data_IF_504182422623
#
_entry.id   IF_504182422623
#
_cell.length_a   1.000
_cell.length_b   1.000
_cell.length_c   1.000
_cell.angle_alpha   90.00
_cell.angle_beta   90.00
_cell.angle_gamma   90.00
#
_symmetry.space_group_name_H-M   'P 1'
#
loop_
_entity.id
_entity.type
_entity.pdbx_description
1 polymer ?
#
# COMPACT_ATOMS: atom_id res chain seq x y z
N UNK A 1 5.33 -6.39 32.78
CA UNK A 1 5.86 -5.82 34.07
C UNK A 1 4.57 -5.73 35.02
N UNK A 2 4.39 -6.16 36.17
CA UNK A 2 3.09 -5.68 36.86
C UNK A 2 2.63 -4.25 36.79
N UNK A 3 1.03 -4.20 37.14
CA UNK A 3 0.75 -2.86 37.32
C UNK A 3 0.76 -2.03 37.95
N UNK A 4 2.19 -1.52 38.48
CA UNK A 4 2.78 -0.72 39.33
C UNK A 4 3.55 0.27 38.56
N UNK A 5 4.29 1.30 39.70
CA UNK A 5 4.99 2.30 39.12
C UNK A 5 6.77 1.82 38.59
N UNK A 6 6.68 2.87 37.45
CA UNK A 6 8.27 1.91 36.92
C UNK A 6 9.23 3.05 37.62
N UNK A 7 9.99 3.17 38.45
CA UNK A 7 11.13 4.07 38.61
C UNK A 7 12.40 3.78 37.82
N UNK A 8 13.07 4.71 37.31
CA UNK A 8 14.08 4.45 36.48
C UNK A 8 14.94 5.53 36.99
N UNK A 9 16.20 5.15 36.92
CA UNK A 9 17.25 5.82 37.57
C UNK A 9 18.54 5.81 36.64
N UNK A 10 19.73 6.10 36.68
CA UNK A 10 20.85 6.17 36.16
C UNK A 10 21.65 5.56 37.44
N UNK A 11 22.87 4.98 37.31
CA UNK A 11 23.68 4.60 38.41
C UNK A 11 24.90 4.90 38.31
N UNK A 12 25.56 5.07 38.99
CA UNK A 12 27.34 5.66 38.79
C UNK A 12 27.87 5.04 37.96
N UNK A 13 27.26 3.85 37.68
CA UNK A 13 28.19 2.62 37.12
C UNK A 13 28.26 2.72 35.54
N UNK A 14 27.15 3.38 35.07
CA UNK A 14 26.37 3.92 33.63
C UNK A 14 25.19 2.66 33.51
N UNK A 15 24.65 2.41 33.92
CA UNK A 15 24.02 1.21 34.20
C UNK A 15 22.55 1.77 34.30
N UNK A 16 21.50 1.91 33.78
CA UNK A 16 20.02 2.20 33.91
C UNK A 16 19.30 0.89 34.72
N UNK A 17 18.81 1.50 35.93
CA UNK A 17 18.06 0.88 37.34
C UNK A 17 16.75 0.88 36.69
N UNK A 18 16.07 -0.11 36.52
CA UNK A 18 14.55 -0.04 36.42
C UNK A 18 13.81 -0.99 37.60
N UNK A 19 13.25 -0.30 38.23
CA UNK A 19 12.15 -0.77 39.25
C UNK A 19 11.15 -0.92 39.32
N UNK A 20 10.31 -2.07 39.32
CA UNK A 20 8.66 -2.11 39.62
C UNK A 20 8.25 -2.96 40.11
N UNK A 21 7.62 -2.37 41.39
CA UNK A 21 7.48 -3.36 42.92
C UNK A 21 8.34 -4.33 43.39
N UNK A 22 8.25 -5.24 43.25
CA UNK A 22 9.49 -6.77 44.08
C UNK A 22 10.69 -7.06 42.86
N UNK A 23 10.25 -5.84 41.28
CA UNK A 23 11.08 -6.55 40.09
C UNK A 23 12.35 -5.29 40.09
N UNK A 24 13.45 -5.76 40.09
CA UNK A 24 14.73 -4.70 39.52
C UNK A 24 15.52 -5.19 38.35
N UNK A 25 15.72 -4.46 37.54
CA UNK A 25 16.55 -4.66 36.17
C UNK A 25 18.00 -3.93 36.38
N UNK A 26 18.75 -4.24 35.69
CA UNK A 26 19.88 -3.00 35.32
C UNK A 26 20.17 -3.72 33.91
N UNK A 27 19.91 -2.74 32.86
CA UNK A 27 20.34 -2.89 31.35
C UNK A 27 21.60 -1.87 31.35
N UNK A 28 22.52 -2.22 30.92
CA UNK A 28 23.80 -1.65 30.04
C UNK A 28 23.12 -0.48 29.00
N UNK A 29 23.38 1.00 29.24
CA UNK A 29 23.13 2.14 28.38
C UNK A 29 25.01 2.70 27.89
N UNK A 30 24.75 3.21 26.67
CA UNK A 30 25.32 4.02 26.22
C UNK A 30 25.43 5.49 26.18
N UNK A 31 25.83 6.12 26.05
CA UNK A 31 26.88 7.59 25.82
C UNK A 31 25.08 8.27 25.33
N UNK A 32 24.82 9.21 25.58
CA UNK A 32 23.63 9.91 24.84
C UNK A 32 24.54 10.54 23.71
N UNK A 33 25.36 11.19 23.72
CA UNK A 33 26.06 12.00 22.74
C UNK A 33 26.48 10.99 21.66
N UNK A 34 26.45 9.06 21.91
CA UNK A 34 26.41 8.57 20.57
C UNK A 34 25.22 8.53 19.81
N UNK A 35 24.07 8.38 20.56
CA UNK A 35 22.78 8.44 19.96
C UNK A 35 22.79 9.67 18.39
N UNK A 36 22.36 8.93 17.36
CA UNK A 36 22.41 10.00 16.34
C UNK A 36 21.58 10.88 16.24
N UNK A 37 21.69 12.16 16.12
CA UNK A 37 20.63 13.14 16.13
C UNK A 37 19.82 13.47 15.14
N UNK A 38 18.20 13.41 15.45
CA UNK A 38 17.51 13.50 14.41
C UNK A 38 17.35 14.79 14.06
N UNK A 39 17.57 15.10 12.51
CA UNK A 39 17.94 16.01 12.23
C UNK A 39 16.60 17.04 12.25
N UNK A 40 17.23 18.54 12.03
CA UNK A 40 16.03 19.40 12.45
C UNK A 40 14.87 19.62 11.43
N UNK A 41 13.36 19.48 11.89
CA UNK A 41 12.52 20.16 10.88
C UNK A 41 12.42 20.82 9.77
N UNK A 42 12.02 21.20 8.97
CA UNK A 42 11.70 22.27 8.18
C UNK A 42 10.95 23.33 9.28
N UNK A 43 11.33 24.58 9.03
CA UNK A 43 10.62 25.61 9.89
C UNK A 43 8.77 25.93 9.53
N UNK A 44 8.54 25.15 8.24
CA UNK A 44 6.76 25.76 7.79
C UNK A 44 6.56 23.97 7.73
N UNK A 45 4.98 24.15 8.25
CA UNK A 45 4.27 22.73 7.64
C UNK A 45 4.07 22.99 6.24
N UNK A 46 4.11 22.08 5.37
CA UNK A 46 4.08 21.97 4.29
C UNK A 46 3.27 21.64 3.65
N UNK A 47 2.04 20.39 4.61
CA UNK A 47 0.65 20.30 4.21
C UNK A 47 0.14 19.27 5.88
N UNK A 48 -1.62 19.13 5.88
CA UNK A 48 -1.90 18.63 6.65
C UNK A 48 -3.02 18.13 5.97
N UNK A 49 -3.30 16.72 6.54
CA UNK A 49 -4.18 15.49 6.35
C UNK A 49 -5.02 15.08 7.04
N UNK A 50 -5.88 14.42 7.61
CA UNK A 50 -6.36 13.79 8.58
C UNK A 50 -5.82 11.92 8.81
N UNK A 51 -5.55 11.75 10.46
CA UNK A 51 -5.03 10.18 10.05
C UNK A 51 -5.96 9.44 9.34
N UNK A 52 -7.43 9.63 9.50
CA UNK A 52 -7.95 8.60 8.90
C UNK A 52 -7.64 8.54 7.05
N UNK A 53 -7.49 9.87 6.85
CA UNK A 53 -7.60 9.64 5.39
C UNK A 53 -6.43 9.39 4.72
N UNK A 54 -4.91 10.14 5.29
CA UNK A 54 -3.70 9.35 5.53
C UNK A 54 -3.45 7.65 5.43
N UNK A 55 -4.08 7.15 6.56
CA UNK A 55 -4.61 6.02 6.85
C UNK A 55 -4.81 4.71 4.93
N UNK A 56 -6.03 5.22 4.96
CA UNK A 56 -6.97 5.12 4.11
C UNK A 56 -5.95 4.51 2.79
N UNK A 57 -5.43 5.88 2.51
CA UNK A 57 -4.21 6.42 0.91
C UNK A 57 -2.75 5.51 1.58
N UNK A 58 -2.42 5.49 2.58
CA UNK A 58 -1.53 4.52 2.35
C UNK A 58 -1.81 2.95 2.87
N UNK A 59 -2.38 2.25 3.26
CA UNK A 59 -2.98 1.26 3.50
C UNK A 59 -3.38 0.36 2.38
N UNK A 60 -4.18 1.20 1.38
CA UNK A 60 -4.89 0.71 -0.31
C UNK A 60 -2.92 1.38 -1.37
N UNK A 61 -1.64 1.72 -0.73
CA UNK A 61 -0.94 1.97 -1.44
C UNK A 61 0.51 1.31 -1.47
N UNK A 62 0.89 1.07 -0.12
CA UNK A 62 2.46 1.24 0.32
C UNK A 62 2.58 -0.62 -0.04
N UNK A 63 1.63 -1.74 0.09
CA UNK A 63 1.99 -2.66 -0.23
C UNK A 63 2.52 -2.90 -1.71
N UNK A 64 2.49 -1.80 -2.79
CA UNK A 64 2.68 -2.34 -4.57
C UNK A 64 4.31 -2.06 -4.71
N UNK A 65 4.21 -1.52 -3.46
CA UNK A 65 6.27 -0.63 -3.12
C UNK A 65 6.90 -1.94 -3.82
N UNK A 66 8.29 -1.73 -4.76
CA UNK A 66 9.34 -3.34 -4.76
C UNK A 66 9.95 -3.16 -3.33
N UNK A 67 10.18 -4.60 -3.51
CA UNK A 67 10.85 -5.03 -2.06
C UNK A 67 12.44 -5.59 -2.77
N UNK A 68 12.71 -5.20 -3.82
CA UNK A 68 13.72 -5.19 -4.19
C UNK A 68 14.42 -3.89 -4.86
N UNK A 69 15.96 -3.67 -4.04
CA UNK A 69 16.74 -2.50 -4.20
C UNK A 69 17.02 -2.56 -5.75
N UNK A 70 17.34 -3.36 -6.91
CA UNK A 70 17.71 -3.21 -7.94
C UNK A 70 17.04 -1.96 -8.57
N UNK A 71 16.15 -1.30 -8.01
CA UNK A 71 15.30 0.04 -8.28
C UNK A 71 14.52 0.82 -7.40
N UNK A 72 15.78 1.13 -6.66
CA UNK A 72 15.81 1.91 -5.58
C UNK A 72 14.60 3.09 -5.06
N UNK A 73 14.62 3.48 -6.42
CA UNK A 73 12.80 4.47 -6.76
C UNK A 73 11.81 3.74 -6.56
N UNK A 74 11.47 2.81 -6.97
CA UNK A 74 9.99 2.35 -6.60
C UNK A 74 9.85 1.15 -5.35
N UNK A 75 11.06 1.51 -4.20
CA UNK A 75 10.92 0.97 -2.94
C UNK A 75 10.08 1.92 -1.75
N UNK A 76 10.24 3.49 -2.62
CA UNK A 76 9.44 4.36 -2.11
C UNK A 76 7.99 4.58 -2.79
N UNK A 77 7.11 5.77 -2.23
CA UNK A 77 5.83 5.57 -2.67
C UNK A 77 6.50 7.56 -3.08
N UNK A 78 5.53 6.79 -4.16
CA UNK A 78 5.71 8.59 -4.75
C UNK A 78 4.24 9.44 -3.82
N UNK A 79 4.36 10.43 -3.46
CA UNK A 79 3.95 11.29 -2.79
C UNK A 79 4.06 12.84 -2.97
N UNK A 80 2.98 13.37 -4.16
CA UNK A 80 2.49 14.47 -4.56
C UNK A 80 1.35 15.10 -4.11
N UNK A 81 1.73 16.40 -3.63
CA UNK A 81 0.91 17.23 -2.96
C UNK A 81 0.40 18.27 -3.98
N UNK A 82 -0.36 18.80 -4.16
CA UNK A 82 -1.12 20.06 -5.50
C UNK A 82 -3.12 20.50 -4.93
N UNK A 83 -2.64 21.73 -4.51
CA UNK A 83 -3.90 21.88 -3.87
C UNK A 83 -4.01 21.44 -2.54
N UNK A 84 -5.85 21.24 -2.25
CA UNK A 84 -6.11 20.42 -1.75
C UNK A 84 -6.00 18.57 -1.71
N UNK A 85 -5.36 18.28 -2.69
CA UNK A 85 -5.03 16.95 -2.96
C UNK A 85 -3.64 17.02 -2.65
N UNK A 86 -3.68 15.48 -2.33
CA UNK A 86 -2.47 14.48 -2.33
C UNK A 86 -2.92 13.11 -3.06
N UNK A 87 -1.42 12.85 -3.54
CA UNK A 87 -1.45 11.70 -4.60
C UNK A 87 -0.68 10.55 -4.07
N UNK A 88 -0.85 9.18 -3.42
CA UNK A 88 0.21 8.51 -3.40
C UNK A 88 0.61 7.50 -4.60
N UNK A 89 1.63 6.94 -4.81
CA UNK A 89 1.76 6.00 -6.10
C UNK A 89 2.76 5.03 -5.49
N UNK A 90 2.48 3.95 -5.68
CA UNK A 90 3.38 2.78 -5.75
C UNK A 90 3.34 1.76 -6.45
N UNK A 91 4.47 1.30 -7.13
CA UNK A 91 4.58 0.20 -8.21
C UNK A 91 6.03 -0.33 -7.77
N UNK A 92 5.63 -1.37 -8.79
CA UNK A 92 6.35 -2.64 -8.93
C UNK A 92 7.14 -3.29 -10.30
N UNK A 93 7.62 -3.96 -11.04
CA UNK A 93 7.52 -4.32 -12.43
C UNK A 93 6.23 -4.85 -12.66
N UNK A 94 5.31 -4.99 -12.21
CA UNK A 94 3.87 -5.61 -12.33
C UNK A 94 2.62 -5.40 -11.40
N UNK A 95 3.07 -4.61 -11.05
CA UNK A 95 1.36 -3.72 -10.78
C UNK A 95 1.90 -2.21 -9.93
N UNK A 96 0.45 -1.36 -10.15
CA UNK A 96 0.77 -0.14 -9.82
C UNK A 96 -0.86 0.23 -8.86
N UNK A 97 -0.41 0.90 -7.28
CA UNK A 97 -1.16 1.21 -6.67
C UNK A 97 -1.18 2.92 -6.61
N UNK A 98 -2.52 3.44 -6.79
CA UNK A 98 -2.59 4.83 -7.04
C UNK A 98 -3.97 5.49 -5.87
N UNK A 99 -3.73 6.06 -4.45
CA UNK A 99 -4.69 6.51 -4.21
C UNK A 99 -4.74 8.46 -3.55
N UNK A 100 -5.71 8.90 -3.62
CA UNK A 100 -6.05 9.86 -3.70
C UNK A 100 -6.38 10.05 -2.25
N UNK A 101 -6.44 11.24 -1.48
CA UNK A 101 -6.64 11.78 -0.28
C UNK A 101 -6.83 13.30 -0.38
N UNK A 102 -7.61 13.54 0.32
CA UNK A 102 -8.04 15.34 0.62
C UNK A 102 -7.37 15.54 1.53
N UNK A 103 -6.71 16.91 1.31
CA UNK A 103 -5.24 17.70 2.35
C UNK A 103 -6.85 18.55 3.25
N UNK A 104 -6.46 18.80 4.22
CA UNK A 104 -7.11 20.01 5.07
C UNK A 104 -7.46 21.43 4.93
N UNK A 105 -6.33 21.57 3.93
CA UNK A 105 -5.84 22.89 3.47
C UNK A 105 -4.80 22.78 1.99
N UNK A 106 -4.72 24.13 1.07
CA UNK A 106 -4.25 23.72 0.09
C UNK A 106 -2.29 23.70 0.21
N UNK A 107 -2.16 22.89 -0.27
CA UNK A 107 -0.45 22.46 0.29
C UNK A 107 0.22 23.17 -1.39
N UNK A 108 1.92 23.57 -1.37
CA UNK A 108 2.53 23.94 -2.35
C UNK A 108 2.46 22.93 -3.26
N UNK A 109 2.77 22.99 -4.62
CA UNK A 109 3.17 21.82 -5.41
C UNK A 109 4.24 21.50 -5.01
N UNK A 110 4.10 20.01 -4.82
CA UNK A 110 5.26 18.97 -4.41
C UNK A 110 5.50 17.74 -4.90
N UNK A 111 6.52 17.32 -5.12
CA UNK A 111 6.84 15.66 -5.94
C UNK A 111 7.92 14.98 -4.91
N UNK A 112 7.46 14.17 -4.09
CA UNK A 112 9.20 13.54 -3.62
C UNK A 112 8.59 12.33 -3.31
N UNK A 113 9.65 11.01 -3.25
CA UNK A 113 9.59 9.75 -2.75
C UNK A 113 10.07 9.34 -1.48
N UNK A 114 9.01 9.11 -0.92
CA UNK A 114 8.91 8.60 0.66
C UNK A 114 9.42 6.66 0.78
N UNK A 115 10.08 6.05 1.49
CA UNK A 115 10.50 4.97 1.71
C UNK A 115 9.24 4.37 2.74
N UNK A 116 9.06 3.11 1.58
CA UNK A 116 7.47 2.21 1.95
C UNK A 116 7.99 1.83 3.53
N UNK A 117 8.89 2.03 3.94
CA UNK A 117 9.64 1.09 5.40
C UNK A 117 8.70 2.70 6.40
N UNK A 118 8.98 3.90 5.80
CA UNK A 118 8.78 4.79 6.82
C UNK A 118 7.57 5.06 6.99
N UNK A 119 6.38 4.90 5.41
CA UNK A 119 5.06 4.62 5.51
C UNK A 119 4.28 3.33 6.49
N UNK A 120 5.16 2.56 6.52
CA UNK A 120 4.56 1.34 7.03
C UNK A 120 4.61 1.66 8.75
N UNK A 121 5.81 2.15 8.90
CA UNK A 121 5.73 2.99 10.76
C UNK A 121 4.76 3.56 10.95
N UNK A 122 4.68 4.53 9.81
CA UNK A 122 4.05 5.82 10.02
C UNK A 122 2.38 4.71 10.48
N UNK A 123 1.80 4.15 9.39
CA UNK A 123 0.70 3.52 9.43
C UNK A 123 0.18 2.57 10.93
N UNK A 124 1.62 2.50 11.44
CA UNK A 124 1.74 2.02 12.89
C UNK A 124 1.07 2.77 13.76
N UNK A 125 1.51 4.32 14.14
CA UNK A 125 1.30 5.45 14.76
C UNK A 125 -0.19 5.89 14.26
N UNK A 126 -1.02 5.59 12.90
CA UNK A 126 -2.20 6.53 12.42
C UNK A 126 -3.19 5.48 13.05
N UNK A 127 -4.15 6.51 13.32
CA UNK A 127 -5.50 5.68 13.83
C UNK A 127 -6.91 6.21 12.96
N UNK A 128 -8.06 5.25 13.14
CA UNK A 128 -9.43 6.01 12.40
C UNK A 128 -9.51 7.14 13.62
N UNK A 129 -9.48 8.67 13.00
CA UNK A 129 -9.82 9.74 13.87
C UNK A 129 -9.50 10.82 13.21
N UNK A 130 -9.91 11.79 12.58
CA UNK A 130 -10.01 13.04 12.09
C UNK A 130 -8.83 14.08 12.94
N UNK A 131 -8.42 13.75 13.45
CA UNK A 131 -7.07 14.52 14.11
C UNK A 131 -5.95 14.81 13.32
N UNK A 132 -5.77 15.87 12.79
CA UNK A 132 -4.53 16.07 11.46
C UNK A 132 -3.11 15.84 12.02
N UNK A 133 -2.33 14.82 11.12
CA UNK A 133 -1.18 14.63 10.88
C UNK A 133 -0.53 15.74 10.06
N UNK A 134 0.60 16.86 10.76
CA UNK A 134 1.39 17.83 10.11
C UNK A 134 2.64 17.35 9.28
N UNK A 135 2.69 17.32 8.15
CA UNK A 135 3.73 17.02 7.28
C UNK A 135 4.51 18.17 6.78
N UNK A 136 5.90 17.83 7.44
CA UNK A 136 6.86 19.18 7.01
C UNK A 136 8.00 18.52 5.85
N UNK A 137 8.53 19.42 5.17
CA UNK A 137 9.13 19.01 4.30
C UNK A 137 11.13 20.21 4.63
N UNK A 138 11.99 19.14 4.82
CA UNK A 138 13.43 20.24 4.98
C UNK A 138 13.54 21.18 3.23
N UNK A 139 14.14 22.04 3.77
CA UNK A 139 13.64 22.86 2.42
C UNK A 139 14.72 22.58 1.01
N UNK A 140 15.79 21.79 1.62
CA UNK A 140 16.61 20.62 0.98
C UNK A 140 15.70 19.51 0.22
N UNK A 141 14.74 19.29 0.41
CA UNK A 141 14.32 18.15 0.39
C UNK A 141 14.45 16.83 0.03
N UNK A 142 15.50 16.74 1.04
CA UNK A 142 16.02 15.08 1.73
C UNK A 142 15.15 14.20 2.64
N UNK A 143 14.86 15.04 3.77
CA UNK A 143 13.72 14.44 5.06
C UNK A 143 12.17 15.28 4.32
N UNK A 144 11.72 14.37 5.54
CA UNK A 144 10.25 14.59 5.49
C UNK A 144 10.06 14.60 7.00
N UNK A 145 8.80 15.04 7.90
CA UNK A 145 8.34 14.82 8.93
C UNK A 145 7.12 14.67 8.95
N UNK A 146 6.57 13.76 9.75
CA UNK A 146 5.53 13.31 10.28
C UNK A 146 4.82 13.72 11.84
N UNK A 147 4.13 14.64 11.83
CA UNK A 147 3.43 15.29 13.31
C UNK A 147 2.43 14.87 13.70
N UNK A 148 2.34 14.02 14.77
CA UNK A 148 0.87 13.54 15.32
C UNK A 148 0.81 13.20 16.83
N UNK A 149 -0.10 14.76 17.27
CA UNK A 149 0.23 14.97 18.82
C UNK A 149 1.42 15.22 19.34
N UNK A 150 1.94 14.31 20.19
CA UNK A 150 3.17 14.55 20.97
C UNK A 150 4.24 13.79 20.37
N UNK A 151 3.72 12.80 19.09
CA UNK A 151 4.93 11.65 18.08
C UNK A 151 5.35 12.40 17.06
N UNK A 152 6.72 12.51 16.96
CA UNK A 152 7.39 12.71 15.68
C UNK A 152 7.85 12.02 14.89
N UNK A 153 7.57 11.61 13.16
CA UNK A 153 8.57 10.46 12.96
C UNK A 153 8.93 11.66 11.58
N UNK A 154 10.32 11.03 11.59
CA UNK A 154 11.44 10.86 10.80
C UNK A 154 11.75 10.52 9.51
N UNK A 155 11.88 10.84 8.32
CA UNK A 155 12.24 10.04 6.72
C UNK A 155 13.37 10.38 6.09
N UNK A 156 14.14 10.11 5.96
CA UNK A 156 14.90 10.38 4.89
C UNK A 156 13.84 10.22 3.24
N UNK A 157 14.05 11.09 2.28
CA UNK A 157 13.11 10.83 0.98
C UNK A 157 14.45 9.97 0.28
N UNK A 158 13.84 9.10 -1.04
CA UNK A 158 14.75 8.55 -1.97
C UNK A 158 14.97 9.58 -3.18
N UNK A 159 16.41 10.11 -3.33
CA UNK A 159 16.53 10.71 -4.56
C UNK A 159 16.19 9.95 -5.80
N UNK A 160 15.54 10.86 -6.87
CA UNK A 160 15.03 10.34 -7.98
C UNK A 160 13.74 10.49 -8.74
N UNK A 161 13.60 10.14 -9.80
CA UNK A 161 12.34 11.21 -10.24
C UNK A 161 11.25 9.31 -10.35
N UNK A 162 10.33 9.48 -10.09
CA UNK A 162 9.31 8.26 -10.19
C UNK A 162 8.68 8.22 -11.63
N UNK A 163 8.72 6.88 -11.98
CA UNK A 163 8.56 6.35 -13.53
C UNK A 163 7.20 7.19 -13.43
N UNK A 164 6.75 7.66 -14.99
CA UNK A 164 5.24 7.93 -15.37
C UNK A 164 4.47 7.19 -15.30
N UNK A 165 4.12 6.83 -14.36
CA UNK A 165 2.92 5.99 -14.11
C UNK A 165 1.48 5.74 -14.97
N UNK A 166 1.12 7.54 -15.50
CA UNK A 166 0.22 7.71 -15.62
C UNK A 166 -0.01 6.97 -16.78
N UNK A 167 1.05 6.84 -18.10
CA UNK A 167 1.02 6.14 -19.17
C UNK A 167 0.99 4.65 -18.85
N UNK A 168 0.83 4.25 -18.06
CA UNK A 168 0.56 2.34 -17.84
C UNK A 168 -1.08 2.55 -17.60
N UNK A 169 -1.76 3.21 -17.38
CA UNK A 169 -2.89 2.70 -16.46
C UNK A 169 -3.94 3.51 -17.97
N UNK A 170 -4.46 1.63 -17.80
CA UNK A 170 -5.49 1.77 -19.32
C UNK A 170 -6.90 2.95 -19.30
N UNK A 171 -7.04 3.54 -20.08
CA UNK A 171 -8.22 4.43 -20.62
C UNK A 171 -9.01 4.23 -21.06
N UNK A 172 -9.23 2.80 -21.58
CA UNK A 172 -10.28 2.38 -22.29
C UNK A 172 -10.55 1.07 -21.88
N UNK A 173 -11.53 0.24 -21.89
CA UNK A 173 -11.83 -1.61 -21.68
C UNK A 173 -12.76 -2.02 -22.77
N UNK A 174 -12.44 -2.98 -23.22
CA UNK A 174 -13.25 -3.82 -23.84
C UNK A 174 -14.25 -4.60 -23.47
N UNK A 175 -14.33 -4.92 -22.00
CA UNK A 175 -14.12 -5.85 -21.06
C UNK A 175 -14.51 -5.37 -19.69
N UNK A 176 -15.60 -4.76 -18.63
CA UNK A 176 -15.72 -4.84 -17.76
C UNK A 176 -16.58 -5.41 -17.23
N UNK A 177 -16.33 -5.90 -16.21
CA UNK A 177 -16.45 -6.85 -14.81
C UNK A 177 -16.97 -6.17 -13.63
N UNK A 178 -18.25 -6.30 -12.93
CA UNK A 178 -18.09 -6.01 -11.33
C UNK A 178 -18.56 -6.95 -10.54
N UNK A 179 -17.95 -7.09 -9.71
CA UNK A 179 -17.53 -8.52 -8.80
C UNK A 179 -17.73 -8.11 -7.09
N UNK A 180 -18.50 -8.76 -6.82
CA UNK A 180 -18.62 -8.62 -5.49
C UNK A 180 -17.03 -8.98 -4.76
N UNK A 181 -16.42 -8.32 -3.61
CA UNK A 181 -15.44 -8.56 -3.62
C UNK A 181 -15.00 -9.57 -2.46
N UNK A 182 -16.00 -9.97 -1.91
CA UNK A 182 -15.69 -11.12 -0.82
C UNK A 182 -15.36 -12.51 -1.15
N UNK A 183 -16.43 -12.58 -2.52
CA UNK A 183 -16.59 -14.00 -3.45
C UNK A 183 -15.15 -13.81 -3.82
N UNK A 184 -15.30 -12.61 -4.99
CA UNK A 184 -14.20 -13.06 -5.69
C UNK A 184 -12.45 -12.90 -4.62
N UNK A 185 -12.53 -12.27 -3.62
CA UNK A 185 -11.46 -12.75 -2.68
C UNK A 185 -11.20 -14.26 -2.22
N UNK A 186 -12.48 -14.83 -2.10
CA UNK A 186 -12.23 -16.26 -1.66
C UNK A 186 -11.81 -16.86 -2.58
N UNK A 187 -12.12 -17.06 -3.88
CA UNK A 187 -11.86 -17.67 -4.55
C UNK A 187 -10.56 -17.88 -5.45
N UNK A 188 -10.28 -16.52 -5.57
CA UNK A 188 -8.69 -16.21 -6.01
C UNK A 188 -7.51 -16.12 -5.02
N UNK A 189 -8.06 -16.33 -3.65
CA UNK A 189 -7.00 -16.80 -2.45
C UNK A 189 -7.40 -18.20 -2.29
N UNK A 190 -7.84 -19.13 -2.52
CA UNK A 190 -8.07 -21.01 -2.57
C UNK A 190 -7.53 -20.74 -3.82
N UNK A 191 -7.51 -20.23 -5.14
CA UNK A 191 -6.25 -20.62 -6.50
C UNK A 191 -5.24 -20.63 -6.56
N UNK A 192 -4.84 -19.22 -5.60
CA UNK A 192 -2.96 -19.08 -5.18
C UNK A 192 -2.83 -20.12 -4.16
N UNK A 193 -3.08 -20.93 -3.46
CA UNK A 193 -2.83 -21.67 -2.65
C UNK A 193 -2.61 -22.57 -3.55
N UNK A 194 -2.79 -23.50 -4.58
CA UNK A 194 -2.24 -24.25 -5.61
C UNK A 194 -1.15 -23.47 -6.76
N UNK A 195 -1.74 -22.26 -6.77
CA UNK A 195 -0.73 -21.56 -7.71
C UNK A 195 0.75 -21.50 -7.11
N UNK A 196 0.87 -21.49 -5.94
CA UNK A 196 1.95 -21.01 -5.01
C UNK A 196 3.13 -21.75 -5.41
N UNK A 197 2.64 -23.27 -6.28
CA UNK A 197 3.69 -24.07 -6.30
C UNK A 197 3.99 -23.81 -8.04
N UNK A 198 3.46 -22.73 -9.21
CA UNK A 198 3.34 -22.10 -10.55
C UNK A 198 3.32 -21.40 -10.54
N UNK A 199 4.42 -20.26 -9.46
CA UNK A 199 4.66 -18.70 -9.66
C UNK A 199 3.72 -17.72 -9.71
N UNK A 200 2.28 -18.03 -9.14
CA UNK A 200 1.34 -17.56 -8.53
C UNK A 200 -0.04 -17.54 -9.84
N UNK A 201 0.49 -17.88 -11.12
CA UNK A 201 -0.39 -18.11 -12.02
C UNK A 201 -1.39 -18.57 -11.82
N UNK A 202 -2.88 -17.28 -11.86
CA UNK A 202 -4.29 -18.08 -12.21
C UNK A 202 -5.09 -17.22 -13.17
N UNK A 203 -5.83 -18.51 -13.96
CA UNK A 203 -6.38 -17.98 -15.38
C UNK A 203 -7.57 -17.79 -15.11
N UNK A 204 -8.09 -16.36 -15.50
CA UNK A 204 -9.63 -15.84 -15.73
C UNK A 204 -10.25 -16.70 -16.55
N UNK A 205 -11.30 -16.90 -16.85
CA UNK A 205 -12.35 -17.17 -18.29
C UNK A 205 -13.57 -16.38 -17.82
N UNK A 206 -13.70 -15.30 -18.66
CA UNK A 206 -14.76 -14.40 -18.41
C UNK A 206 -15.91 -14.28 -19.65
N UNK A 207 -16.73 -14.71 -18.83
CA UNK A 207 -18.29 -15.35 -20.03
C UNK A 207 -19.36 -14.38 -19.96
N UNK A 208 -19.80 -13.80 -20.66
CA UNK A 208 -20.52 -12.55 -20.61
C UNK A 208 -22.38 -13.60 -21.05
N UNK A 209 -22.22 -14.30 -21.19
CA UNK A 209 -23.55 -15.64 -20.99
C UNK A 209 -23.85 -15.64 -19.93
N UNK A 210 -25.42 -15.63 -19.70
CA UNK A 210 -26.21 -16.59 -19.05
C UNK A 210 -26.23 -15.83 -17.43
N UNK A 211 -25.76 -14.24 -17.76
CA UNK A 211 -25.24 -13.62 -16.44
C UNK A 211 -24.45 -12.68 -16.42
N UNK A 212 -23.14 -13.71 -17.02
CA UNK A 212 -21.78 -12.70 -16.44
C UNK A 212 -21.20 -13.55 -15.03
N UNK A 213 -20.04 -14.44 -15.61
CA UNK A 213 -19.70 -15.04 -14.20
C UNK A 213 -17.72 -14.82 -14.63
N UNK A 214 -16.97 -15.25 -13.74
CA UNK A 214 -15.63 -15.29 -13.74
C UNK A 214 -14.97 -16.90 -13.50
N UNK A 215 -14.44 -17.69 -14.43
CA UNK A 215 -14.19 -19.14 -14.23
C UNK A 215 -12.67 -18.70 -13.68
N UNK A 216 -12.35 -19.17 -12.66
CA UNK A 216 -11.05 -19.14 -12.16
C UNK A 216 -10.32 -20.46 -11.79
N UNK A 217 -9.23 -20.62 -12.69
CA UNK A 217 -8.07 -21.89 -12.24
C UNK A 217 -7.00 -21.54 -11.72
N UNK A 218 -6.41 -22.43 -11.30
CA UNK A 218 -5.09 -22.61 -10.75
C UNK A 218 -4.54 -24.01 -11.46
N UNK A 219 -3.43 -24.52 -11.76
CA UNK A 219 -2.99 -25.48 -11.71
C UNK A 219 -0.94 -26.08 -11.62
N UNK A 220 -0.87 -26.31 -10.95
CA UNK A 220 0.80 -27.06 -10.43
C UNK A 220 0.70 -28.62 -10.39
N UNK A 221 2.06 -28.80 -10.33
CA UNK A 221 2.45 -30.32 -10.02
C UNK A 221 1.89 -30.83 -8.89
N UNK A 222 1.24 -30.07 -7.83
CA UNK A 222 0.77 -29.93 -6.56
C UNK A 222 -0.79 -30.36 -6.76
N UNK A 223 -1.78 -30.42 -7.71
CA UNK A 223 -2.90 -30.45 -7.81
C UNK A 223 -3.48 -28.94 -8.95
N UNK A 224 -4.68 -28.96 -9.07
CA UNK A 224 -5.70 -28.01 -9.57
C UNK A 224 -6.64 -27.88 -8.58
N UNK A 225 -6.98 -26.31 -9.29
CA UNK A 225 -8.08 -25.62 -8.47
C UNK A 225 -9.07 -24.80 -9.70
N UNK A 226 -10.57 -24.99 -9.73
CA UNK A 226 -11.03 -24.75 -10.00
C UNK A 226 -12.55 -23.81 -9.22
N UNK A 227 -13.04 -22.47 -9.70
CA UNK A 227 -13.83 -21.88 -9.10
C UNK A 227 -14.93 -20.98 -9.66
N UNK A 228 -15.53 -20.87 -9.78
CA UNK A 228 -16.80 -20.06 -10.53
C UNK A 228 -17.41 -19.11 -9.66
N UNK A 229 -17.52 -17.84 -10.24
CA UNK A 229 -17.92 -16.58 -9.59
C UNK A 229 -18.39 -15.69 -10.36
N UNK A 230 -19.95 -15.44 -9.76
CA UNK A 230 -20.97 -14.84 -10.84
C UNK A 230 -20.71 -13.47 -10.88
N UNK A 231 -20.78 -12.67 -11.62
CA UNK A 231 -20.48 -11.20 -12.04
C UNK A 231 -20.86 -10.89 -12.83
N UNK A 232 -21.31 -9.17 -13.20
CA UNK A 232 -22.22 -8.73 -13.99
C UNK A 232 -20.96 -8.28 -15.24
N UNK A 233 -20.64 -8.66 -16.30
CA UNK A 233 -20.03 -8.31 -16.92
C UNK A 233 -20.86 -7.86 -18.83
N UNK A 234 -19.97 -6.82 -18.65
CA UNK A 234 -20.39 -5.83 -19.86
C UNK A 234 -19.15 -5.95 -21.16
N UNK A 235 -19.25 -5.98 -22.11
CA UNK A 235 -18.62 -6.07 -22.97
C UNK A 235 -18.28 -7.61 -23.78
N UNK A 236 -17.31 -7.81 -24.37
CA UNK A 236 -16.72 -9.01 -25.03
C UNK A 236 -16.10 -10.03 -23.89
N UNK A 237 -16.42 -11.54 -24.02
CA UNK A 237 -15.90 -12.18 -23.15
C UNK A 237 -14.43 -12.42 -23.36
N UNK A 238 -13.76 -12.62 -22.43
CA UNK A 238 -12.02 -12.76 -22.57
C UNK A 238 -11.33 -13.95 -21.60
N UNK A 239 -10.23 -14.17 -21.83
CA UNK A 239 -9.52 -14.95 -20.82
C UNK A 239 -7.93 -14.34 -21.04
N UNK A 240 -7.83 -14.40 -19.56
CA UNK A 240 -6.39 -13.32 -18.66
C UNK A 240 -6.07 -14.05 -17.67
N UNK A 241 -4.88 -14.32 -17.67
CA UNK A 241 -4.03 -14.84 -16.27
C UNK A 241 -3.18 -13.40 -15.63
N UNK A 242 -3.52 -13.83 -14.42
CA UNK A 242 -2.72 -12.77 -13.46
C UNK A 242 -2.18 -13.85 -12.52
N UNK A 243 -1.17 -12.66 -12.01
CA UNK A 243 -0.37 -13.23 -10.64
C UNK A 243 -1.59 -13.12 -9.19
N UNK A 244 -2.43 -14.48 -9.17
CA UNK A 244 -3.31 -14.05 -7.77
C UNK A 244 -2.86 -13.08 -6.42
N UNK A 245 -1.05 -13.57 -6.17
CA UNK A 245 -0.75 -13.01 -5.20
C UNK A 245 -1.15 -11.07 -4.98
N UNK A 246 -1.29 -10.66 -6.07
CA UNK A 246 -1.16 -9.73 -6.81
C UNK A 246 -2.70 -8.81 -6.53
N UNK A 247 -3.59 -9.44 -6.68
CA UNK A 247 -5.07 -9.08 -6.76
C UNK A 247 -5.26 -10.00 -5.57
N UNK A 248 -4.98 -10.79 -4.42
CA UNK A 248 -5.28 -10.85 -3.22
C UNK A 248 -4.81 -9.98 -2.19
N UNK A 249 -3.56 -9.31 -2.64
CA UNK A 249 -3.00 -7.93 -2.09
C UNK A 249 -3.79 -7.00 -1.94
N UNK A 250 -4.31 -6.40 -2.88
CA UNK A 250 -5.18 -5.12 -3.14
C UNK A 250 -6.60 -5.69 -2.45
N UNK A 251 -7.10 -6.62 -3.03
CA UNK A 251 -8.51 -6.85 -2.56
C UNK A 251 -8.94 -7.46 -1.03
N UNK A 252 -7.42 -7.95 -0.14
CA UNK A 252 -7.48 -7.73 0.75
C UNK A 252 -7.14 -6.44 1.94
N UNK A 253 -6.77 -5.16 1.24
CA UNK A 253 -6.55 -3.83 1.90
C UNK A 253 -7.90 -2.67 1.44
N UNK A 254 -7.94 -3.09 0.73
CA UNK A 254 -9.30 -1.66 0.08
C UNK A 254 -10.38 -2.55 0.55
N UNK A 255 -11.08 -2.44 1.95
CA UNK A 255 -12.63 -2.64 1.91
C UNK A 255 -13.41 -1.67 1.00
N UNK A 256 -14.29 -2.46 -0.16
CA UNK A 256 -15.03 -1.82 -0.95
C UNK A 256 -16.43 -3.35 -1.32
N UNK A 257 -17.34 -2.84 -1.33
CA UNK A 257 -18.45 -4.22 -1.17
C UNK A 257 -18.37 -4.78 -2.78
N UNK A 258 -18.02 -4.27 -3.76
CA UNK A 258 -17.80 -4.14 -4.99
C UNK A 258 -16.54 -3.53 -5.91
N UNK A 259 -16.00 -4.55 -6.32
CA UNK A 259 -14.87 -3.70 -7.88
C UNK A 259 -15.45 -3.97 -9.27
N UNK A 260 -14.99 -3.12 -10.04
CA UNK A 260 -14.79 -3.34 -11.34
C UNK A 260 -13.53 -3.68 -11.86
N UNK A 261 -13.63 -4.51 -12.07
CA UNK A 261 -12.29 -4.98 -13.41
C UNK A 261 -12.57 -4.74 -14.84
N UNK A 262 -11.55 -3.80 -15.27
CA UNK A 262 -11.58 -3.18 -16.35
C UNK A 262 -10.38 -4.40 -17.20
N UNK A 263 -10.69 -4.42 -18.27
CA UNK A 263 -10.00 -5.67 -19.49
C UNK A 263 -10.01 -4.59 -21.18
N UNK A 264 -8.60 -4.98 -21.98
CA UNK A 264 -8.66 -4.43 -23.07
C UNK A 264 -7.68 -5.84 -23.64
N UNK A 265 -8.36 -6.77 -23.52
CA UNK A 265 -7.86 -7.84 -24.15
C UNK A 265 -6.97 -9.03 -23.04
N UNK A 266 -6.34 -9.95 -23.91
CA UNK A 266 -5.56 -11.12 -22.99
C UNK A 266 -4.52 -11.04 -21.91
N UNK A 267 -3.98 -9.63 -23.06
CA UNK A 267 -2.00 -9.89 -22.54
C UNK A 267 -2.23 -8.23 -22.29
N UNK A 268 -3.26 -7.48 -22.09
CA UNK A 268 -3.19 -5.85 -21.59
C UNK A 268 -2.87 -5.58 -20.03
N UNK A 269 -2.85 -4.74 -19.54
CA UNK A 269 -2.66 -4.68 -18.37
C UNK A 269 -4.13 -4.68 -17.63
N UNK A 270 -4.68 -5.08 -16.78
CA UNK A 270 -5.83 -5.10 -16.00
C UNK A 270 -6.03 -3.83 -15.03
N UNK A 271 -7.14 -3.18 -14.85
CA UNK A 271 -7.57 -2.19 -13.84
C UNK A 271 -8.72 -2.57 -12.74
N UNK A 272 -8.40 -2.56 -11.91
CA UNK A 272 -9.17 -2.62 -10.79
C UNK A 272 -9.54 -1.23 -10.40
N UNK A 273 -10.78 -1.13 -9.93
CA UNK A 273 -11.16 -0.11 -9.15
C UNK A 273 -12.57 -0.55 -8.15
N UNK A 274 -12.59 0.11 -7.17
CA UNK A 274 -13.73 -0.10 -5.43
C UNK A 274 -15.07 0.63 -6.51
N UNK A 275 -16.13 0.27 -6.76
CA UNK A 275 -17.56 0.61 -6.99
C UNK A 275 -17.90 2.43 -5.92
N UNK A 276 -17.36 2.73 -4.99
CA UNK A 276 -17.87 3.24 -4.03
C UNK A 276 -17.22 4.62 -3.96
N UNK A 277 -16.55 5.29 -5.14
CA UNK A 277 -16.79 6.39 -5.90
C UNK A 277 -15.22 6.84 -5.05
N UNK A 278 -14.57 5.92 -4.56
CA UNK A 278 -12.87 6.71 -3.53
C UNK A 278 -12.55 6.78 -4.91
N UNK A 279 -11.13 7.92 -4.50
CA UNK A 279 -10.04 8.08 -5.56
C UNK A 279 -9.01 6.88 -5.17
N UNK A 280 -9.62 5.70 -5.93
CA UNK A 280 -8.55 4.90 -5.79
C UNK A 280 -7.93 3.95 -7.52
N UNK A 281 -7.04 3.00 -8.00
CA UNK A 281 -6.81 2.92 -8.21
C UNK A 281 -5.95 1.54 -8.41
N UNK A 282 -5.70 0.51 -8.83
CA UNK A 282 -4.73 -0.80 -9.18
C UNK A 282 -4.88 -1.04 -10.53
N UNK A 283 -3.75 -1.10 -11.34
CA UNK A 283 -3.20 -1.75 -12.72
C UNK A 283 -2.55 -2.64 -11.70
N UNK A 284 -2.86 -4.20 -12.66
CA UNK A 284 -2.13 -5.43 -12.38
C UNK A 284 -1.62 -5.68 -14.16
N UNK A 285 -0.09 -6.56 -14.15
CA UNK A 285 0.35 -6.38 -15.87
C UNK A 285 -0.09 -8.12 -15.40
N UNK A 286 -0.97 -8.61 -16.59
CA UNK A 286 -0.88 -10.27 -17.00
C UNK A 286 0.10 -10.84 -17.18
N UNK A 287 0.12 -12.28 -17.22
CA UNK A 287 0.97 -13.15 -17.27
C UNK A 287 1.01 -13.83 -18.60
N UNK A 288 2.08 -14.03 -19.01
CA UNK A 288 1.69 -14.72 -20.42
C UNK A 288 2.04 -16.34 -20.07
N UNK A 289 0.54 -16.97 -20.53
CA UNK A 289 0.78 -18.37 -20.35
C UNK A 289 1.10 -18.61 -21.66
N UNK A 290 1.80 -19.88 -21.76
CA UNK A 290 1.66 -20.62 -23.18
C UNK A 290 0.20 -20.87 -23.82
N UNK A 291 -0.60 -20.53 -24.53
CA UNK A 291 -1.59 -20.73 -25.07
C UNK A 291 -1.43 -22.76 -25.70
#
# INVERSE_FOLDING_TARGET
>A
LPNEKIDISLLPDGRVHLKCGRSASHLRATPADDFPQVGAAGERVTARISQKELRAALDSTVFAAAGDEARPILTGVLTSLTGEKATFAAADNYRIAVAGAALAEAAPETSIIVPARAYAELLRLLSDVDDLVEITLTPAKNQLQFKLGDTVLVSRLIDGQFPPFQQVIPTSHTTKVTIVRDDFLRAVRLAQVVADASAHIVRFAITSEGGGAIDITAAADVGDHAAHVEAKVEGEGTTIAFNAKYLVDVLSRVEADQFSLELTGPIAPGLLRPLDGRDYLHVVMPVRTPS
#
